data_IF_883304335312
#
_entry.id   IF_883304335312
#
_cell.length_a   1.000
_cell.length_b   1.000
_cell.length_c   1.000
_cell.angle_alpha   90.00
_cell.angle_beta   90.00
_cell.angle_gamma   90.00
#
_symmetry.space_group_name_H-M   'P 1'
#
loop_
_entity.id
_entity.type
_entity.pdbx_description
1 polymer ?
#
# COMPACT_ATOMS: atom_id res chain seq x y z
N UNK A 1 18.00 8.44 -1.96
CA UNK A 1 17.13 8.15 -1.07
C UNK A 1 16.60 8.15 0.30
N UNK A 2 16.66 9.85 0.55
CA UNK A 2 16.59 10.02 1.83
C UNK A 2 15.64 9.40 3.08
N UNK A 3 14.50 8.74 2.30
CA UNK A 3 13.40 8.07 2.89
C UNK A 3 13.92 7.03 4.23
N UNK A 4 14.48 5.72 3.14
CA UNK A 4 15.29 5.01 3.83
C UNK A 4 16.41 5.27 4.99
N UNK A 5 17.46 6.42 4.65
CA UNK A 5 18.18 6.68 5.79
C UNK A 5 17.29 7.35 7.31
N UNK A 6 16.35 7.66 7.02
CA UNK A 6 15.63 8.31 8.55
C UNK A 6 14.45 7.65 8.84
N UNK A 7 14.18 6.82 8.15
CA UNK A 7 13.08 5.50 8.93
C UNK A 7 13.68 4.43 9.05
N UNK A 8 13.84 3.76 10.47
CA UNK A 8 14.65 2.74 10.74
C UNK A 8 13.19 1.38 10.25
N UNK A 9 12.42 1.86 10.13
CA UNK A 9 11.26 0.69 9.54
C UNK A 9 11.45 0.34 8.04
N UNK A 10 12.23 1.16 7.57
CA UNK A 10 12.02 1.05 6.19
C UNK A 10 13.44 1.04 5.57
N UNK A 11 14.06 0.08 6.46
CA UNK A 11 15.80 -0.05 6.09
C UNK A 11 15.41 -1.66 5.49
N UNK A 12 14.23 -2.38 5.63
CA UNK A 12 14.17 -4.02 4.87
C UNK A 12 14.40 -3.72 3.02
N UNK A 13 13.85 -2.49 3.24
CA UNK A 13 13.48 -2.09 1.60
C UNK A 13 14.81 -1.61 1.06
N UNK A 14 15.43 -1.46 1.71
CA UNK A 14 16.71 -0.24 1.33
C UNK A 14 17.43 -0.99 0.26
N UNK A 15 17.57 -2.49 0.23
CA UNK A 15 18.19 -3.18 -0.83
C UNK A 15 17.62 -3.44 -1.65
N UNK A 16 16.13 -3.29 -2.02
CA UNK A 16 15.52 -3.33 -3.21
C UNK A 16 15.69 -1.69 -3.88
N UNK A 17 15.56 -0.72 -2.91
CA UNK A 17 15.40 0.63 -3.71
C UNK A 17 16.97 0.71 -4.23
N UNK A 18 18.04 0.41 -3.79
CA UNK A 18 19.36 0.35 -3.91
C UNK A 18 19.75 -0.59 -5.24
N UNK A 19 18.73 -1.93 -5.96
CA UNK A 19 19.12 -2.55 -6.06
C UNK A 19 19.30 -2.50 -7.77
N UNK A 20 20.14 -3.31 -8.71
CA UNK A 20 20.01 -3.07 -10.15
C UNK A 20 18.97 -3.16 -10.53
N UNK A 21 17.66 -3.90 -10.20
CA UNK A 21 16.42 -3.87 -10.38
C UNK A 21 15.67 -3.11 -10.06
N UNK A 22 15.51 -2.25 -9.48
CA UNK A 22 14.81 -0.81 -9.38
C UNK A 22 14.38 -0.22 -10.58
N UNK A 23 13.25 -0.15 -10.99
CA UNK A 23 12.75 0.47 -12.26
C UNK A 23 12.99 2.12 -12.53
N UNK A 24 13.58 2.90 -13.75
CA UNK A 24 14.04 3.79 -13.76
C UNK A 24 12.73 4.76 -14.09
N UNK A 25 11.92 3.97 -14.42
CA UNK A 25 10.91 4.82 -15.27
C UNK A 25 10.75 4.93 -16.74
N UNK A 26 11.64 4.29 -17.29
CA UNK A 26 11.85 3.84 -18.84
C UNK A 26 11.98 3.08 -19.40
N UNK A 27 12.93 1.85 -18.55
CA UNK A 27 12.83 0.46 -19.64
C UNK A 27 11.23 -0.05 -19.60
N UNK A 28 10.92 -0.66 -20.57
CA UNK A 28 10.00 -1.32 -20.86
C UNK A 28 9.36 -2.21 -20.03
N UNK A 29 8.54 -2.44 -19.70
CA UNK A 29 8.00 -3.53 -18.36
C UNK A 29 7.05 -5.01 -19.15
N UNK A 30 6.62 -4.73 -20.45
CA UNK A 30 5.88 -5.67 -21.16
C UNK A 30 6.70 -6.94 -21.12
N UNK A 31 5.67 -8.01 -20.30
CA UNK A 31 6.14 -9.99 -20.38
C UNK A 31 7.16 -9.41 -19.17
N UNK A 32 7.48 -8.77 -18.49
CA UNK A 32 8.41 -9.03 -17.10
C UNK A 32 7.53 -8.65 -15.77
N UNK A 33 8.63 -9.26 -14.71
CA UNK A 33 7.57 -9.63 -13.17
C UNK A 33 8.24 -8.42 -12.37
N UNK A 34 7.30 -7.36 -12.02
CA UNK A 34 7.32 -6.48 -11.28
C UNK A 34 7.23 -6.82 -9.79
N UNK A 35 7.74 -6.42 -8.81
CA UNK A 35 7.86 -6.54 -7.88
C UNK A 35 7.40 -4.89 -7.21
N UNK A 36 6.30 -5.09 -6.72
CA UNK A 36 5.82 -3.89 -5.82
C UNK A 36 5.45 -3.96 -4.31
N UNK A 37 6.50 -3.21 -3.76
CA UNK A 37 6.07 -3.34 -1.82
C UNK A 37 5.74 -2.06 -1.48
N UNK A 38 4.90 -2.34 -0.01
CA UNK A 38 4.03 -1.49 0.81
C UNK A 38 5.49 -0.80 1.64
N UNK A 39 5.12 0.21 2.03
CA UNK A 39 6.26 1.56 2.73
C UNK A 39 5.07 1.84 3.33
N UNK A 40 5.40 2.81 4.67
CA UNK A 40 4.76 3.73 5.17
C UNK A 40 3.46 3.10 5.77
N UNK A 41 2.42 4.22 6.44
CA UNK A 41 1.55 3.87 6.60
C UNK A 41 -0.14 3.19 5.72
N UNK A 42 -1.29 2.70 6.22
CA UNK A 42 -2.16 1.76 5.59
C UNK A 42 -2.79 3.80 4.47
N UNK A 43 -3.07 4.20 5.36
CA UNK A 43 -3.48 5.86 4.29
C UNK A 43 -2.45 5.72 3.09
N UNK A 44 -1.11 6.05 3.35
CA UNK A 44 -0.42 6.52 2.00
C UNK A 44 -0.60 5.11 1.17
N UNK A 45 -0.45 3.51 1.29
CA UNK A 45 -0.78 2.95 0.48
C UNK A 45 -1.67 2.47 0.05
N UNK A 46 -3.21 2.96 0.53
CA UNK A 46 -4.58 3.11 -0.32
C UNK A 46 -4.63 4.29 -1.07
N UNK A 47 -3.27 5.34 -0.84
CA UNK A 47 -3.47 6.63 -1.65
C UNK A 47 -3.13 6.25 -2.84
N UNK A 48 -1.71 5.17 -2.75
CA UNK A 48 -1.06 5.27 -3.93
C UNK A 48 -1.58 4.26 -4.60
N UNK A 49 -2.07 2.50 -4.34
CA UNK A 49 -2.69 1.85 -5.11
C UNK A 49 -3.30 2.47 -6.07
N UNK A 50 -3.94 3.61 -6.26
CA UNK A 50 -4.57 4.17 -7.32
C UNK A 50 -3.67 3.73 -8.74
N UNK A 51 -2.52 3.82 -8.67
CA UNK A 51 -1.50 3.72 -9.52
C UNK A 51 -0.88 2.48 -10.09
N UNK A 52 -1.34 1.49 -9.67
CA UNK A 52 -1.60 -0.24 -9.84
C UNK A 52 -2.45 -0.51 -11.02
N UNK A 53 -3.29 0.53 -11.31
CA UNK A 53 -3.64 0.10 -12.66
C UNK A 53 -3.18 0.56 -13.98
N UNK A 54 -2.16 1.61 -13.46
CA UNK A 54 -1.66 2.55 -14.47
C UNK A 54 0.02 1.74 -15.00
N UNK A 55 0.43 1.36 -13.94
CA UNK A 55 1.44 0.46 -13.84
C UNK A 55 1.04 -1.29 -14.77
N UNK A 56 -0.20 -1.77 -14.55
CA UNK A 56 -0.62 -2.61 -15.02
C UNK A 56 -0.40 -2.59 -16.61
N UNK A 57 -0.97 -1.42 -16.90
CA UNK A 57 -1.44 -1.20 -18.94
C UNK A 57 0.19 -1.06 -19.35
N UNK A 58 1.28 -1.41 -18.85
CA UNK A 58 2.59 -1.53 -19.12
C UNK A 58 2.89 -2.83 -19.50
N UNK A 59 2.03 -3.59 -19.41
CA UNK A 59 2.29 -5.19 -19.80
C UNK A 59 2.83 -6.10 -18.96
N UNK A 60 2.82 -5.41 -17.38
CA UNK A 60 3.94 -6.53 -16.47
C UNK A 60 2.81 -7.28 -15.51
N UNK A 61 3.34 -8.37 -15.57
CA UNK A 61 3.01 -9.26 -14.21
C UNK A 61 2.98 -8.28 -12.75
N UNK A 62 2.36 -8.05 -12.15
CA UNK A 62 2.30 -7.49 -10.52
C UNK A 62 2.46 -8.25 -9.69
N UNK A 63 3.66 -8.94 -9.01
CA UNK A 63 3.98 -9.13 -7.84
C UNK A 63 3.76 -8.30 -6.45
N UNK A 64 2.95 -7.93 -5.71
CA UNK A 64 2.83 -6.88 -4.81
C UNK A 64 3.15 -7.45 -2.60
N UNK A 65 3.98 -7.05 -2.46
CA UNK A 65 4.43 -7.37 -0.85
C UNK A 65 3.45 -6.50 -0.46
N UNK A 66 2.45 -6.97 0.31
CA UNK A 66 1.18 -6.01 1.27
C UNK A 66 1.29 -6.41 2.31
N UNK A 67 0.97 -5.71 3.47
CA UNK A 67 0.46 -5.62 4.80
C UNK A 67 -0.45 -7.26 5.04
N UNK A 68 -0.64 -7.58 6.13
CA UNK A 68 -1.53 -8.98 6.02
C UNK A 68 -2.51 -8.26 6.52
N UNK A 69 -3.38 -6.78 7.01
CA UNK A 69 -4.40 -6.21 7.37
C UNK A 69 -4.84 -5.36 5.81
N UNK A 70 -3.92 -5.80 4.81
CA UNK A 70 -4.69 -4.84 3.54
C UNK A 70 -4.66 -6.07 2.64
N UNK A 71 -4.31 -7.36 2.44
CA UNK A 71 -4.49 -8.43 1.69
C UNK A 71 -6.14 -8.52 1.11
N UNK A 72 -6.83 -8.82 2.04
CA UNK A 72 -8.17 -8.56 1.64
C UNK A 72 -8.87 -8.06 0.84
N UNK A 73 -8.19 -6.69 0.97
CA UNK A 73 -8.60 -5.32 0.31
C UNK A 73 -8.34 -5.58 -1.04
N UNK A 74 -7.07 -6.22 -1.07
CA UNK A 74 -5.93 -6.14 -2.46
C UNK A 74 -6.41 -7.61 -3.31
N UNK A 75 -6.89 -7.88 -2.99
CA UNK A 75 -7.00 -9.39 -3.50
C UNK A 75 -8.49 -9.04 -4.77
N UNK A 76 -9.17 -8.03 -3.80
CA UNK A 76 -10.33 -7.45 -4.77
C UNK A 76 -9.83 -6.92 -6.38
N UNK A 77 -8.78 -6.16 -6.51
CA UNK A 77 -7.88 -6.00 -7.39
C UNK A 77 -7.49 -6.83 -8.40
N UNK A 78 -8.31 -6.96 -9.76
CA UNK A 78 -7.52 -7.75 -10.95
C UNK A 78 -6.40 -7.15 -11.43
N UNK A 79 -5.80 -6.04 -11.13
CA UNK A 79 -4.19 -5.56 -11.71
C UNK A 79 -3.72 -6.27 -11.06
N UNK A 80 -3.47 -6.59 -9.69
CA UNK A 80 -2.31 -7.45 -9.01
C UNK A 80 -2.72 -9.33 -9.44
N UNK A 81 -1.08 -9.58 -10.30
CA UNK A 81 -1.59 -10.99 -10.14
C UNK A 81 -1.05 -12.10 -9.43
N UNK A 82 -0.63 -11.62 -8.39
CA UNK A 82 -0.06 -12.15 -7.14
C UNK A 82 0.50 -11.35 -5.77
N UNK A 83 -0.24 -12.00 -4.67
CA UNK A 83 -0.03 -11.30 -3.41
C UNK A 83 0.79 -11.60 -2.34
N UNK A 84 1.85 -11.16 -1.77
CA UNK A 84 2.30 -11.76 -0.82
C UNK A 84 2.62 -11.00 0.50
N UNK A 85 2.42 -11.65 1.42
CA UNK A 85 1.99 -10.88 2.56
C UNK A 85 3.12 -10.76 3.32
N UNK A 86 3.18 -9.62 4.25
CA UNK A 86 4.21 -8.85 4.76
C UNK A 86 3.69 -9.21 6.47
N UNK A 87 4.39 -10.22 6.94
CA UNK A 87 4.18 -10.66 8.47
C UNK A 87 4.66 -9.46 9.13
N UNK A 88 3.78 -8.97 10.09
CA UNK A 88 3.80 -8.02 11.07
C UNK A 88 4.50 -8.62 12.41
N UNK A 89 4.87 -8.58 12.95
CA UNK A 89 5.84 -8.95 14.24
C UNK A 89 5.69 -7.95 15.43
N UNK A 90 4.22 -8.41 16.31
CA UNK A 90 3.79 -7.67 17.27
C UNK A 90 4.82 -7.52 18.35
N UNK A 91 5.56 -8.37 18.18
CA UNK A 91 6.73 -8.28 19.98
C UNK A 91 7.83 -7.18 19.64
N UNK A 92 8.35 -6.42 17.88
CA UNK A 92 8.91 -5.98 17.61
C UNK A 92 8.53 -4.96 16.92
N UNK A 93 7.99 -3.82 17.09
CA UNK A 93 7.65 -2.95 15.77
C UNK A 93 8.32 -3.45 14.73
N UNK A 94 9.46 -4.45 14.47
CA UNK A 94 10.19 -4.42 13.75
C UNK A 94 9.32 -5.08 12.44
N UNK A 95 8.61 -4.30 11.27
CA UNK A 95 8.03 -5.60 10.39
C UNK A 95 9.09 -6.77 10.14
N UNK A 96 8.72 -8.03 10.04
CA UNK A 96 9.64 -8.97 9.26
C UNK A 96 10.63 -8.87 8.56
N UNK A 97 11.80 -8.99 8.29
CA UNK A 97 12.94 -8.95 6.95
C UNK A 97 12.69 -9.60 6.18
N UNK A 98 12.22 -9.04 4.82
CA UNK A 98 12.39 -9.89 3.82
C UNK A 98 13.35 -10.41 3.76
N UNK A 99 13.44 -11.60 3.90
CA UNK A 99 14.50 -12.75 4.46
C UNK A 99 14.73 -12.97 2.64
N UNK A 100 16.03 -13.07 1.91
CA UNK A 100 16.55 -13.63 0.72
C UNK A 100 15.20 -14.67 0.58
N UNK A 101 15.25 -15.87 1.63
CA UNK A 101 14.92 -17.05 1.39
C UNK A 101 12.94 -16.73 0.68
N UNK A 102 12.08 -15.67 0.72
CA UNK A 102 10.99 -15.41 0.25
C UNK A 102 11.00 -14.19 -0.80
N UNK A 103 12.00 -13.76 -1.09
CA UNK A 103 12.42 -12.92 -2.39
C UNK A 103 11.47 -13.69 -3.19
N UNK A 104 10.41 -13.20 -4.68
CA UNK A 104 10.22 -13.77 -5.52
C UNK A 104 11.16 -13.08 -6.73
N UNK A 105 11.35 -14.24 -7.25
CA UNK A 105 12.07 -13.60 -8.98
C UNK A 105 11.28 -12.86 -9.48
N UNK A 106 11.88 -11.19 -9.50
CA UNK A 106 11.41 -10.57 -10.25
C UNK A 106 12.17 -9.84 -11.15
N UNK A 107 11.86 -8.93 -12.31
CA UNK A 107 12.73 -8.21 -13.37
C UNK A 107 13.16 -7.07 -13.24
N UNK A 108 11.71 -6.23 -12.46
CA UNK A 108 11.83 -5.01 -11.64
C UNK A 108 11.29 -4.92 -10.63
N UNK A 109 11.52 -3.75 -9.44
CA UNK A 109 11.10 -3.15 -8.72
C UNK A 109 10.62 -1.88 -8.24
N UNK A 110 9.92 -1.71 -7.44
CA UNK A 110 9.66 0.07 -6.50
C UNK A 110 8.97 -0.18 -5.51
N UNK A 111 8.90 0.26 -4.28
CA UNK A 111 8.14 1.43 -3.57
C UNK A 111 6.63 1.64 -4.05
N UNK A 112 5.52 1.39 -3.68
CA UNK A 112 4.14 1.90 -4.09
C UNK A 112 4.11 3.26 -4.62
N UNK A 113 4.66 4.17 -3.00
CA UNK A 113 4.90 5.55 -3.11
C UNK A 113 5.92 6.09 -4.37
N UNK A 114 6.72 5.37 -4.79
CA UNK A 114 7.47 5.71 -6.14
C UNK A 114 6.85 5.82 -7.64
N UNK A 115 5.18 5.24 -7.82
CA UNK A 115 4.99 5.40 -8.84
C UNK A 115 4.19 6.27 -9.27
N UNK A 116 3.82 7.85 -8.56
CA UNK A 116 3.66 8.40 -9.39
C UNK A 116 4.54 9.41 -10.16
N UNK A 117 6.34 9.72 -9.54
CA UNK A 117 7.16 9.81 -10.06
C UNK A 117 7.86 9.05 -11.29
N UNK A 118 7.73 7.66 -10.86
CA UNK A 118 8.23 6.74 -12.45
C UNK A 118 7.19 6.69 -13.57
N UNK A 119 5.95 6.52 -13.01
CA UNK A 119 4.94 6.94 -14.22
C UNK A 119 4.80 8.49 -14.60
N UNK A 120 5.73 9.08 -13.95
CA UNK A 120 5.25 10.86 -14.17
C UNK A 120 4.06 11.10 -14.42
N UNK A 121 3.39 10.85 -13.23
CA UNK A 121 1.86 11.59 -13.06
C UNK A 121 1.55 11.84 -11.85
N UNK A 122 1.97 13.39 -11.63
CA UNK A 122 1.45 13.81 -10.71
C UNK A 122 0.02 14.77 -10.54
N UNK A 123 -0.72 15.08 -11.57
CA UNK A 123 -1.93 15.52 -11.68
C UNK A 123 -2.63 14.64 -11.06
N UNK A 124 -4.15 14.86 -10.25
CA UNK A 124 -5.32 14.12 -9.57
C UNK A 124 -5.86 13.69 -10.70
N UNK A 125 -5.99 12.29 -10.48
CA UNK A 125 -7.20 11.64 -10.91
C UNK A 125 -7.87 10.77 -9.91
N UNK A 126 -9.34 10.68 -10.43
CA UNK A 126 -10.46 10.28 -9.22
C UNK A 126 -10.96 9.04 -9.88
N UNK A 127 -10.59 8.30 -10.64
CA UNK A 127 -10.69 6.79 -11.30
C UNK A 127 -10.87 5.86 -9.86
N UNK A 128 -12.01 4.71 -10.26
CA UNK A 128 -12.40 4.44 -9.38
C UNK A 128 -10.96 2.70 -9.36
N UNK A 129 -10.33 2.68 -8.03
CA UNK A 129 -9.34 1.85 -8.36
C UNK A 129 -9.53 0.60 -7.56
N UNK A 130 -10.64 0.60 -6.62
CA UNK A 130 -11.34 -0.29 -5.67
C UNK A 130 -12.44 -0.52 -5.21
N UNK A 131 -12.87 -1.94 -5.86
CA UNK A 131 -14.16 -2.19 -5.97
C UNK A 131 -14.92 -3.26 -4.66
N UNK A 132 -15.75 -2.52 -4.16
CA UNK A 132 -16.22 -3.53 -2.97
C UNK A 132 -17.58 -4.13 -3.13
N UNK A 133 -18.16 -4.84 -3.27
CA UNK A 133 -19.20 -5.72 -3.51
C UNK A 133 -19.71 -5.35 -1.97
N UNK A 134 -19.24 -6.08 -1.19
CA UNK A 134 -19.71 -6.53 0.42
C UNK A 134 -19.96 -4.97 1.37
N UNK A 135 -21.38 -4.45 1.02
CA UNK A 135 -21.44 -3.49 1.71
C UNK A 135 -21.74 -4.36 3.46
N UNK A 136 -21.63 -3.30 4.47
CA UNK A 136 -22.51 -3.23 5.41
C UNK A 136 -23.07 -3.26 5.73
N UNK A 137 -23.92 -4.60 6.11
CA UNK A 137 -25.06 -4.68 6.24
C UNK A 137 -26.42 -3.83 7.16
N UNK A 138 -26.38 -2.77 6.64
CA UNK A 138 -26.83 -1.72 7.19
C UNK A 138 -28.69 -1.88 7.01
N UNK A 139 -29.32 -3.09 6.75
CA UNK A 139 -30.58 -3.36 6.66
C UNK A 139 -31.34 -2.56 8.05
N UNK A 140 -30.93 -2.75 8.94
CA UNK A 140 -31.61 -1.76 10.15
C UNK A 140 -31.76 -0.92 10.29
N UNK A 141 -31.26 -0.19 9.28
CA UNK A 141 -30.99 1.55 9.33
C UNK A 141 -31.59 1.87 7.71
N UNK A 142 -31.94 1.22 7.15
CA UNK A 142 -32.56 1.69 5.45
C UNK A 142 -33.20 2.93 5.54
N UNK A 143 -34.25 3.51 6.27
CA UNK A 143 -35.09 4.97 6.12
C UNK A 143 -34.29 5.74 6.87
N UNK A 144 -33.34 5.52 7.95
CA UNK A 144 -32.44 6.62 8.66
C UNK A 144 -31.07 7.62 7.74
N UNK A 145 -31.12 8.78 8.29
CA UNK A 145 -30.10 9.30 7.43
C UNK A 145 -28.70 8.70 8.29
N UNK A 146 -27.79 7.98 7.55
CA UNK A 146 -26.40 7.66 8.21
C UNK A 146 -25.28 8.87 7.87
N UNK A 147 -24.66 8.72 9.66
CA UNK A 147 -23.30 9.51 9.17
C UNK A 147 -22.27 8.65 10.02
N UNK A 148 -21.27 8.40 9.29
CA UNK A 148 -20.11 7.54 9.59
C UNK A 148 -19.47 8.79 9.66
N UNK A 149 -18.56 7.94 11.86
CA UNK A 149 -17.77 9.07 12.06
C UNK A 149 -16.67 7.89 11.97
N UNK A 150 -14.94 8.83 12.18
CA UNK A 150 -14.12 8.42 12.60
C UNK A 150 -13.38 9.20 13.55
N UNK A 151 -13.16 9.04 14.55
CA UNK A 151 -12.95 9.94 16.00
C UNK A 151 -11.40 9.41 16.28
N UNK A 152 -10.36 8.16 16.03
CA UNK A 152 -9.29 7.98 16.43
C UNK A 152 -8.48 7.26 15.18
N UNK A 153 -7.00 7.37 15.41
CA UNK A 153 -6.10 7.29 14.41
C UNK A 153 -5.14 5.66 15.11
N UNK A 154 -4.13 5.36 15.03
CA UNK A 154 -3.53 4.31 15.68
C UNK A 154 -2.92 5.28 16.97
N UNK A 155 -3.16 4.11 18.06
CA UNK A 155 -2.53 4.96 19.48
C UNK A 155 -0.86 5.39 19.53
N UNK A 156 -0.15 4.32 18.59
CA UNK A 156 1.17 3.89 18.42
C UNK A 156 1.30 4.91 17.57
N UNK A 157 0.64 6.32 17.33
CA UNK A 157 1.39 6.85 16.63
C UNK A 157 1.83 8.41 17.00
N UNK A 158 2.90 9.14 17.03
CA UNK A 158 3.47 9.77 17.59
C UNK A 158 2.69 11.04 18.15
N UNK A 159 1.97 11.48 16.92
CA UNK A 159 1.26 12.52 17.10
C UNK A 159 -0.32 12.64 17.24
N UNK A 160 -0.52 10.96 17.86
CA UNK A 160 -1.86 10.37 18.39
C UNK A 160 -2.59 11.77 18.83
N UNK A 161 -2.44 12.01 19.80
CA UNK A 161 -3.01 13.06 20.33
C UNK A 161 -3.47 14.34 19.98
N UNK A 162 -3.28 14.88 18.98
CA UNK A 162 -3.14 15.77 17.88
C UNK A 162 -4.33 15.80 16.88
N UNK A 163 -4.58 14.04 16.74
CA UNK A 163 -5.50 13.97 15.65
C UNK A 163 -6.69 13.02 15.76
N UNK A 164 -6.29 12.77 17.21
CA UNK A 164 -7.87 11.72 17.63
C UNK A 164 -8.28 12.44 18.86
N UNK A 165 -9.84 11.96 18.78
CA UNK A 165 -10.35 12.68 20.44
C UNK A 165 -11.17 11.59 20.83
N UNK A 166 -12.09 12.40 22.07
CA UNK A 166 -12.82 11.42 22.75
C UNK A 166 -14.31 10.80 21.70
N UNK A 167 -15.13 9.84 21.51
CA UNK A 167 -16.50 9.64 20.95
C UNK A 167 -17.55 10.81 21.70
N UNK A 168 -17.29 11.12 23.10
CA UNK A 168 -18.30 11.65 23.78
C UNK A 168 -18.18 13.36 23.16
N UNK A 169 -17.12 13.79 22.45
CA UNK A 169 -16.95 15.03 21.66
C UNK A 169 -17.77 15.34 20.94
N UNK A 170 -18.60 13.89 19.94
CA UNK A 170 -19.51 14.01 19.45
C UNK A 170 -21.07 14.05 19.70
N UNK A 171 -21.49 14.03 20.98
CA UNK A 171 -22.27 13.96 21.68
C UNK A 171 -22.89 15.53 21.82
#
# INVERSE_FOLDING_TARGET
NWRFNHFKQLQRFKELDESEKRWDGEKSLEGKTYLLYCEQGVGDILMYARYIPILKKLGCKIVFYCYERLVKLFEHMEEIDEIIELGYNKEVIEMTSLKDENLVEHDFNSSIMSLPYLLKKYDPFYDKYLDFTETANLAAYKDDFKIGVIWAGSPLHPEDSKRSCYLKEFA
#
